data_IF_579290883707
#
_entry.id   IF_579290883707
#
_cell.length_a   1.000
_cell.length_b   1.000
_cell.length_c   1.000
_cell.angle_alpha   90.00
_cell.angle_beta   90.00
_cell.angle_gamma   90.00
#
_symmetry.space_group_name_H-M   'P 1'
#
loop_
_entity.id
_entity.type
_entity.pdbx_description
1 polymer ?
#
# COMPACT_ATOMS: atom_id res chain seq x y z
N UNK A 1 -12.35 -2.14 -38.08
CA UNK A 1 -12.60 -2.35 -36.61
C UNK A 1 -11.48 -3.34 -35.99
N UNK A 2 -10.86 -4.16 -36.67
CA UNK A 2 -9.86 -5.04 -35.74
C UNK A 2 -8.89 -4.19 -35.32
N UNK A 3 -8.80 -3.69 -35.57
CA UNK A 3 -7.16 -2.34 -34.89
C UNK A 3 -7.73 -1.78 -33.44
N UNK A 4 -8.98 -0.84 -33.68
CA UNK A 4 -9.74 -0.41 -32.60
C UNK A 4 -9.77 -1.51 -30.95
N UNK A 5 -9.97 -2.98 -31.79
CA UNK A 5 -10.32 -4.13 -30.68
C UNK A 5 -8.99 -4.70 -30.16
N UNK A 6 -7.83 -4.44 -30.65
CA UNK A 6 -6.28 -4.58 -30.43
C UNK A 6 -5.93 -3.71 -29.35
N UNK A 7 -6.11 -2.14 -29.69
CA UNK A 7 -5.97 -1.33 -28.80
C UNK A 7 -6.69 -1.47 -27.70
N UNK A 8 -7.77 -1.58 -27.45
CA UNK A 8 -8.96 -1.92 -26.43
C UNK A 8 -8.20 -2.75 -25.48
N UNK A 9 -7.53 -4.11 -26.66
CA UNK A 9 -6.93 -5.26 -25.81
C UNK A 9 -6.10 -4.75 -24.62
N UNK A 10 -4.89 -3.88 -25.89
CA UNK A 10 -3.39 -3.70 -25.02
C UNK A 10 -3.46 -2.96 -23.97
N UNK A 11 -4.68 -1.77 -23.78
CA UNK A 11 -5.28 -0.97 -22.76
C UNK A 11 -5.99 -1.51 -21.48
N UNK A 12 -6.32 -2.61 -21.75
CA UNK A 12 -6.92 -3.33 -20.66
C UNK A 12 -5.77 -4.27 -19.90
N UNK A 13 -4.85 -4.26 -20.91
CA UNK A 13 -3.45 -5.27 -20.08
C UNK A 13 -2.83 -4.48 -19.77
N UNK A 14 -2.62 -3.01 -20.26
CA UNK A 14 -2.07 -2.21 -19.76
C UNK A 14 -2.38 -1.77 -17.63
N UNK A 15 -3.96 -1.66 -18.17
CA UNK A 15 -4.39 -1.10 -16.96
C UNK A 15 -4.56 -2.37 -15.78
N UNK A 16 -4.74 -3.33 -16.00
CA UNK A 16 -4.65 -4.30 -15.03
C UNK A 16 -2.87 -5.06 -14.68
N UNK A 17 -2.39 -4.39 -15.76
CA UNK A 17 -1.12 -4.56 -14.73
C UNK A 17 -0.72 -4.12 -13.68
N UNK A 18 -0.98 -2.29 -13.90
CA UNK A 18 -1.29 -1.09 -13.35
C UNK A 18 -1.75 -1.12 -11.78
N UNK A 19 -2.56 -2.05 -12.14
CA UNK A 19 -3.76 -2.28 -10.81
C UNK A 19 -2.78 -3.22 -10.03
N UNK A 20 -2.33 -4.03 -10.75
CA UNK A 20 -1.97 -5.72 -9.88
C UNK A 20 0.04 -5.50 -9.71
N UNK A 21 0.25 -4.32 -10.03
CA UNK A 21 1.73 -3.85 -9.74
C UNK A 21 1.99 -3.52 -8.16
N UNK A 22 1.29 -2.59 -7.36
CA UNK A 22 1.20 -2.54 -6.07
C UNK A 22 1.21 -3.72 -5.28
N UNK A 23 -0.07 -4.78 -5.68
CA UNK A 23 -0.16 -5.92 -4.57
C UNK A 23 0.90 -6.81 -4.56
N UNK A 24 2.17 -6.72 -5.49
CA UNK A 24 2.93 -7.27 -5.76
C UNK A 24 4.30 -6.57 -4.44
N UNK A 25 4.23 -5.11 -4.19
CA UNK A 25 5.07 -4.45 -3.49
C UNK A 25 4.65 -4.51 -1.82
N UNK A 26 4.92 -5.39 -0.69
CA UNK A 26 5.29 -5.57 0.09
C UNK A 26 5.14 -4.58 1.37
N UNK A 27 4.43 -4.07 2.11
CA UNK A 27 3.45 -2.90 2.65
C UNK A 27 4.62 -3.09 4.18
N UNK A 28 5.20 -3.95 3.67
CA UNK A 28 6.48 -4.31 5.49
C UNK A 28 7.94 -3.73 5.43
N UNK A 29 8.22 -3.13 4.00
CA UNK A 29 9.30 -2.65 3.35
C UNK A 29 9.14 -1.00 3.86
N UNK A 30 7.88 -0.68 4.18
CA UNK A 30 7.95 0.57 4.91
C UNK A 30 8.05 0.80 6.74
N UNK A 31 7.80 -0.32 6.96
CA UNK A 31 7.92 -0.55 7.96
C UNK A 31 8.82 0.39 9.05
N UNK A 32 10.60 -0.13 8.34
CA UNK A 32 11.45 0.95 9.09
C UNK A 32 11.55 2.20 9.21
N UNK A 33 11.09 2.81 7.78
CA UNK A 33 10.58 4.27 7.94
C UNK A 33 9.48 4.80 8.74
N UNK A 34 9.01 3.66 8.90
CA UNK A 34 7.60 4.17 9.25
C UNK A 34 7.67 4.16 11.17
N UNK A 35 8.21 3.48 11.93
CA UNK A 35 8.86 3.17 13.00
C UNK A 35 10.03 4.55 13.18
N UNK A 36 10.91 4.96 12.42
CA UNK A 36 11.82 6.32 12.97
C UNK A 36 10.90 7.49 12.69
N UNK A 37 9.80 7.36 11.77
CA UNK A 37 8.65 8.83 12.06
C UNK A 37 7.88 8.51 13.25
N UNK A 38 7.43 7.42 13.41
CA UNK A 38 6.33 7.51 14.87
C UNK A 38 7.36 7.80 15.81
N UNK A 39 8.65 6.71 15.65
CA UNK A 39 9.54 6.80 17.03
C UNK A 39 9.54 8.30 17.50
N UNK A 40 10.16 9.58 16.33
CA UNK A 40 10.16 10.66 16.59
C UNK A 40 9.13 11.53 17.12
N UNK A 41 8.50 11.03 16.62
CA UNK A 41 6.64 11.45 17.73
C UNK A 41 6.34 11.15 18.44
N UNK A 42 6.58 9.94 19.16
CA UNK A 42 6.14 9.54 20.66
C UNK A 42 7.49 9.79 21.65
N UNK A 43 8.50 9.68 20.76
CA UNK A 43 10.08 9.97 21.66
C UNK A 43 10.16 9.07 22.43
N UNK A 44 9.81 7.57 22.10
CA UNK A 44 9.80 6.43 22.20
C UNK A 44 10.04 5.19 21.09
N UNK A 45 10.63 3.85 21.44
CA UNK A 45 10.81 2.74 20.40
C UNK A 45 10.00 2.97 20.39
N UNK A 46 9.28 2.33 19.02
CA UNK A 46 7.83 1.71 18.53
C UNK A 46 8.33 0.40 17.45
N UNK A 47 7.63 -0.58 17.67
CA UNK A 47 7.52 -1.92 16.79
C UNK A 47 6.61 -1.66 16.23
N UNK A 48 6.80 -2.01 14.75
CA UNK A 48 5.25 -2.08 13.70
C UNK A 48 5.85 -3.58 13.63
N UNK A 49 4.86 -4.18 14.13
CA UNK A 49 4.65 -5.86 13.57
C UNK A 49 4.39 -6.15 12.37
N UNK A 50 3.35 -5.49 11.39
CA UNK A 50 2.63 -5.94 10.29
C UNK A 50 1.76 -4.41 9.84
N UNK A 51 2.04 -4.26 8.77
CA UNK A 51 1.30 -3.32 8.17
C UNK A 51 -0.16 -3.95 7.61
N UNK A 52 -1.35 -3.54 7.97
CA UNK A 52 -2.64 -4.00 7.20
C UNK A 52 -3.42 -3.03 6.19
N UNK A 53 -4.03 -3.76 4.94
CA UNK A 53 -4.67 -2.42 4.69
C UNK A 53 -6.10 -2.93 5.10
N UNK A 54 -6.93 -1.61 5.81
CA UNK A 54 -8.06 -1.56 6.37
C UNK A 54 -9.01 -0.90 5.36
N UNK A 55 -10.25 -1.15 5.02
CA UNK A 55 -10.82 -0.58 3.94
C UNK A 55 -11.81 0.18 4.81
N UNK A 56 -12.43 -0.06 6.32
CA UNK A 56 -13.02 0.43 7.62
C UNK A 56 -12.06 0.84 8.47
N UNK A 57 -12.32 1.96 8.86
CA UNK A 57 -11.45 2.64 10.46
C UNK A 57 -11.61 1.12 10.97
N UNK A 58 -10.31 1.10 11.72
CA UNK A 58 -10.47 0.19 12.33
C UNK A 58 -9.92 0.55 14.34
N UNK A 59 -10.31 0.16 15.49
CA UNK A 59 -10.47 0.62 16.60
C UNK A 59 -8.91 1.20 16.65
N UNK A 60 -8.41 2.14 17.01
CA UNK A 60 -7.05 2.16 17.86
C UNK A 60 -6.99 3.19 18.66
N UNK A 61 -5.97 3.07 19.84
CA UNK A 61 -6.25 3.54 21.31
C UNK A 61 -5.02 4.14 21.40
N UNK A 62 -5.74 5.26 20.95
CA UNK A 62 -4.89 7.17 21.63
C UNK A 62 -4.46 7.10 22.95
N UNK A 63 -3.59 7.69 23.61
CA UNK A 63 -2.86 7.45 24.75
C UNK A 63 -2.24 9.04 24.88
N UNK A 64 -3.18 9.99 25.20
CA UNK A 64 -2.84 11.65 25.69
C UNK A 64 -1.99 11.88 26.52
#
# INVERSE_FOLDING_TARGET
>A
MKWLKRILIALALLLGLALALPFFISLDDYIPQLEKAVSARLNEPVSIARIRFAALPVPHVTIE
#
